data_IF_331346815041
#
_entry.id   IF_331346815041
#
_cell.length_a   1.000
_cell.length_b   1.000
_cell.length_c   1.000
_cell.angle_alpha   90.00
_cell.angle_beta   90.00
_cell.angle_gamma   90.00
#
_symmetry.space_group_name_H-M   'P 1'
#
loop_
_entity.id
_entity.type
_entity.pdbx_description
1 polymer ?
#
# COMPACT_ATOMS: atom_id res chain seq x y z
N UNK A 1 -23.36 -6.80 2.14
CA UNK A 1 -23.02 -5.83 1.10
C UNK A 1 -21.60 -5.99 0.97
N UNK A 2 -20.96 -5.25 -0.35
CA UNK A 2 -19.72 -5.87 -0.99
C UNK A 2 -18.68 -4.63 0.60
N UNK A 3 -17.32 -5.31 0.58
CA UNK A 3 -16.69 -4.23 1.11
C UNK A 3 -15.51 -3.76 -0.15
N UNK A 4 -15.21 -2.46 -0.13
CA UNK A 4 -14.29 -2.05 -0.70
C UNK A 4 -13.19 -1.53 -0.23
N UNK A 5 -12.00 -1.44 -0.41
CA UNK A 5 -10.56 -0.69 -0.33
C UNK A 5 -10.70 0.50 -0.75
N UNK A 6 -9.70 1.13 -0.20
CA UNK A 6 -9.08 2.64 -0.68
C UNK A 6 -8.46 3.18 0.18
N UNK A 7 -6.95 3.27 -0.65
CA UNK A 7 -5.65 3.95 -0.65
C UNK A 7 -5.51 5.61 -0.42
N UNK A 8 -5.11 5.84 1.23
CA UNK A 8 -4.78 7.49 0.65
C UNK A 8 -3.64 7.50 0.40
N UNK A 9 -3.00 7.94 -0.60
CA UNK A 9 -1.70 7.99 -1.22
C UNK A 9 -0.92 8.93 0.21
N UNK A 10 -1.69 10.00 0.71
CA UNK A 10 -1.01 11.34 1.42
C UNK A 10 -0.56 10.89 3.37
N UNK A 11 -0.79 9.70 3.37
CA UNK A 11 -0.90 9.14 4.56
C UNK A 11 -0.21 7.65 4.22
N UNK A 12 -0.60 7.24 3.05
CA UNK A 12 0.09 5.54 2.79
C UNK A 12 -0.40 4.88 3.27
N UNK A 13 -2.11 5.07 4.06
CA UNK A 13 -2.77 4.03 4.79
C UNK A 13 -4.24 3.84 3.59
N UNK A 14 -4.60 2.08 3.67
CA UNK A 14 -5.66 1.63 3.45
C UNK A 14 -6.75 1.19 4.06
N UNK A 15 -8.17 1.59 4.19
CA UNK A 15 -8.99 1.65 4.78
C UNK A 15 -10.26 0.88 3.89
N UNK A 16 -10.60 -0.18 4.84
CA UNK A 16 -11.59 -0.88 4.46
C UNK A 16 -13.32 -0.44 4.44
N UNK A 17 -14.35 -0.28 4.31
CA UNK A 17 -15.17 0.37 3.93
C UNK A 17 -16.59 -0.80 3.24
N UNK A 18 -17.67 -1.19 4.05
CA UNK A 18 -18.85 -1.73 3.65
C UNK A 18 -20.10 -0.79 3.41
N UNK A 19 -20.14 -0.55 1.79
CA UNK A 19 -21.19 0.49 1.13
C UNK A 19 -21.60 -0.10 0.30
N UNK A 20 -22.75 0.33 -0.65
CA UNK A 20 -23.42 -0.80 -1.51
C UNK A 20 -23.04 0.17 -3.18
N UNK A 21 -22.66 -0.28 -4.04
CA UNK A 21 -21.96 0.28 -5.20
C UNK A 21 -22.67 1.72 -5.84
N UNK A 22 -23.58 1.97 -5.05
CA UNK A 22 -24.29 3.63 -5.42
C UNK A 22 -23.66 4.54 -4.84
N UNK A 23 -22.84 4.14 -3.76
CA UNK A 23 -21.89 5.28 -2.96
C UNK A 23 -20.65 5.00 -4.11
N UNK A 24 -20.45 6.64 -3.71
CA UNK A 24 -18.95 6.74 -4.11
C UNK A 24 -18.27 7.81 -3.23
N UNK A 25 -16.69 6.93 -2.56
CA UNK A 25 -16.12 7.73 -1.62
C UNK A 25 -15.56 8.14 -2.85
N UNK A 26 -15.08 10.10 -2.64
CA UNK A 26 -13.52 10.00 -3.40
C UNK A 26 -12.69 11.13 -2.33
N UNK A 27 -13.41 11.45 -1.03
CA UNK A 27 -12.47 11.78 -0.28
C UNK A 27 -11.92 11.09 0.68
N UNK A 28 -11.21 11.56 1.48
CA UNK A 28 -10.49 11.13 3.07
C UNK A 28 -11.30 11.44 4.21
N UNK A 29 -12.16 12.52 4.08
CA UNK A 29 -13.03 12.34 4.92
C UNK A 29 -14.28 11.43 5.10
N UNK A 30 -15.28 11.70 3.65
CA UNK A 30 -16.22 10.37 3.38
C UNK A 30 -16.04 8.93 3.83
N UNK A 31 -14.25 8.58 3.13
CA UNK A 31 -14.18 7.70 3.75
C UNK A 31 -14.06 7.55 5.66
N UNK A 32 -13.36 8.22 5.72
CA UNK A 32 -13.49 8.56 7.58
C UNK A 32 -14.72 8.23 8.50
N UNK A 33 -15.91 8.99 8.11
CA UNK A 33 -17.06 8.82 8.44
C UNK A 33 -17.45 7.48 7.99
N UNK A 34 -17.62 7.10 7.19
CA UNK A 34 -17.61 5.71 6.60
C UNK A 34 -17.40 4.46 7.48
N UNK A 35 -16.14 4.61 7.69
CA UNK A 35 -14.98 3.59 8.42
C UNK A 35 -15.38 3.84 9.72
N UNK A 36 -15.66 5.18 10.64
CA UNK A 36 -16.09 5.41 11.67
C UNK A 36 -14.73 5.69 12.37
N UNK A 37 -13.99 6.24 11.37
CA UNK A 37 -12.00 6.86 11.98
C UNK A 37 -12.19 8.72 12.28
N UNK A 38 -11.29 8.60 12.79
CA UNK A 38 -10.62 10.17 13.11
C UNK A 38 -10.14 10.41 11.71
N UNK A 39 -10.21 11.64 10.88
CA UNK A 39 -9.38 11.80 10.25
C UNK A 39 -7.49 12.27 10.73
N UNK A 40 -7.77 12.49 11.71
CA UNK A 40 -6.46 12.67 12.82
C UNK A 40 -6.00 14.01 11.63
N UNK A 41 -4.50 13.89 11.41
CA UNK A 41 -3.59 14.53 10.77
C UNK A 41 -4.25 14.75 8.76
N UNK A 42 -4.80 13.97 8.10
CA UNK A 42 -5.25 13.79 6.95
C UNK A 42 -5.98 14.67 6.33
N UNK A 43 -5.88 15.92 6.24
CA UNK A 43 -7.42 16.86 4.69
C UNK A 43 -8.23 15.62 4.83
N UNK A 44 -9.23 15.87 5.16
CA UNK A 44 -10.87 15.58 4.57
C UNK A 44 -10.58 15.68 2.94
N UNK A 45 -9.99 16.58 2.58
CA UNK A 45 -10.52 17.06 1.08
C UNK A 45 -9.39 16.27 0.67
N UNK A 46 -8.68 15.78 0.91
CA UNK A 46 -7.57 14.36 0.56
C UNK A 46 -7.95 13.40 -0.56
N UNK A 47 -7.52 13.47 -1.83
CA UNK A 47 -8.38 12.58 -2.71
C UNK A 47 -7.94 10.73 -2.45
N UNK A 48 -8.79 10.09 -2.56
CA UNK A 48 -8.45 8.56 -2.34
C UNK A 48 -9.17 7.75 -3.34
N UNK A 49 -8.07 7.12 -3.60
CA UNK A 49 -8.14 5.91 -4.20
C UNK A 49 -8.58 4.32 -4.13
N UNK A 50 -9.56 3.92 -4.86
CA UNK A 50 -10.28 2.44 -4.23
C UNK A 50 -9.48 1.61 -5.46
N UNK A 51 -8.71 1.03 -4.20
CA UNK A 51 -8.33 -0.62 -4.47
C UNK A 51 -9.25 -1.60 -5.43
N UNK A 52 -9.15 -1.88 -6.74
CA UNK A 52 -9.76 -2.86 -6.95
C UNK A 52 -9.15 -4.09 -7.11
N UNK A 53 -9.23 -5.00 -6.25
CA UNK A 53 -8.11 -6.25 -6.12
C UNK A 53 -8.43 -6.95 -7.36
N UNK A 54 -7.83 -7.04 -8.44
CA UNK A 54 -8.74 -7.12 -9.57
C UNK A 54 -7.61 -7.46 -10.52
N UNK A 55 -6.25 -8.20 -10.10
CA UNK A 55 -5.03 -8.76 -11.09
C UNK A 55 -3.61 -7.87 -10.77
N UNK A 56 -2.65 -8.56 -9.91
CA UNK A 56 -1.76 -8.15 -10.42
C UNK A 56 -1.32 -6.24 -9.85
N UNK A 57 -1.14 -6.26 -8.29
CA UNK A 57 -0.60 -5.29 -7.74
C UNK A 57 0.98 -5.07 -7.95
N UNK A 58 1.64 -4.49 -8.69
CA UNK A 58 2.88 -4.18 -9.20
C UNK A 58 3.19 -2.88 -7.70
N UNK A 59 4.15 -3.41 -7.14
CA UNK A 59 4.16 -2.46 -5.88
C UNK A 59 5.43 -1.48 -6.76
N UNK A 60 4.72 0.17 -6.67
CA UNK A 60 5.10 0.82 -6.92
C UNK A 60 5.35 1.61 -5.32
N UNK A 61 6.91 0.98 -5.17
CA UNK A 61 7.17 1.44 -3.38
C UNK A 61 8.14 2.91 -3.94
N UNK A 62 7.17 3.80 -3.80
CA UNK A 62 7.65 5.26 -3.08
C UNK A 62 7.77 4.87 -1.60
N UNK A 63 9.22 5.45 -1.78
CA UNK A 63 10.18 5.43 -0.72
C UNK A 63 11.31 4.54 -0.07
N UNK A 64 12.55 4.69 -0.79
CA UNK A 64 13.97 4.10 -0.36
C UNK A 64 13.81 4.11 1.27
N UNK A 65 14.07 3.17 2.09
CA UNK A 65 14.92 2.91 3.20
C UNK A 65 15.98 2.20 2.75
N UNK A 66 17.15 3.07 2.98
CA UNK A 66 18.44 2.85 2.97
C UNK A 66 18.89 1.40 3.68
N UNK A 67 19.03 0.51 3.28
CA UNK A 67 19.84 -0.60 3.93
C UNK A 67 21.09 -0.86 4.26
N UNK A 68 21.78 -0.73 4.71
CA UNK A 68 23.03 -0.52 5.08
C UNK A 68 23.46 -1.95 5.48
N UNK A 69 24.53 -2.78 5.21
CA UNK A 69 25.45 -3.29 4.63
C UNK A 69 25.27 -4.81 5.51
N UNK A 70 26.06 -6.09 5.06
CA UNK A 70 26.34 -7.38 5.49
C UNK A 70 25.97 -8.66 5.74
N UNK A 71 26.40 -9.31 4.49
CA UNK A 71 27.31 -10.81 5.17
C UNK A 71 26.36 -11.60 5.09
N UNK A 72 26.09 -12.38 4.03
CA UNK A 72 26.52 -14.12 5.21
C UNK A 72 26.84 -15.01 3.94
N UNK A 73 27.83 -15.72 4.25
CA UNK A 73 28.35 -16.46 3.50
C UNK A 73 28.25 -17.95 3.48
N UNK A 74 28.56 -18.15 2.18
CA UNK A 74 28.06 -19.89 1.50
C UNK A 74 29.07 -20.31 0.18
N UNK A 75 29.63 -20.29 -0.26
CA UNK A 75 30.31 -21.04 -0.88
C UNK A 75 32.17 -20.94 -1.02
N UNK A 76 33.20 -21.30 -0.88
CA UNK A 76 34.57 -21.36 -1.91
C UNK A 76 34.77 -22.94 -2.53
N UNK A 77 34.46 -22.82 -3.62
CA UNK A 77 34.92 -23.49 -4.48
C UNK A 77 35.10 -23.64 -6.24
N UNK A 78 35.69 -22.91 -6.99
CA UNK A 78 36.37 -23.28 -8.29
C UNK A 78 37.72 -23.00 -8.33
N UNK A 79 39.00 -23.06 -8.12
CA UNK A 79 40.17 -23.58 -8.58
C UNK A 79 39.76 -24.66 -9.42
N UNK A 80 39.95 -24.11 -10.64
CA UNK A 80 40.16 -26.04 -11.58
C UNK A 80 41.16 -24.75 -12.92
N UNK A 81 42.25 -26.26 -12.65
CA UNK A 81 43.43 -26.06 -13.47
C UNK A 81 43.04 -27.65 -14.61
N UNK A 82 44.11 -27.13 -15.69
CA UNK A 82 43.95 -28.00 -16.25
C UNK A 82 43.26 -28.75 -17.60
N UNK A 83 43.49 -28.29 -18.92
CA UNK A 83 44.12 -28.78 -19.75
C UNK A 83 44.11 -28.62 -21.12
#
# INVERSE_FOLDING_TARGET
MPTYDYHCEQNSRTVTVQHGMKDAIRTWGELCERAGIEPSNTPINTPVERIISGGIALPIASASPALPMASCCGHPSSCGHGH
#
